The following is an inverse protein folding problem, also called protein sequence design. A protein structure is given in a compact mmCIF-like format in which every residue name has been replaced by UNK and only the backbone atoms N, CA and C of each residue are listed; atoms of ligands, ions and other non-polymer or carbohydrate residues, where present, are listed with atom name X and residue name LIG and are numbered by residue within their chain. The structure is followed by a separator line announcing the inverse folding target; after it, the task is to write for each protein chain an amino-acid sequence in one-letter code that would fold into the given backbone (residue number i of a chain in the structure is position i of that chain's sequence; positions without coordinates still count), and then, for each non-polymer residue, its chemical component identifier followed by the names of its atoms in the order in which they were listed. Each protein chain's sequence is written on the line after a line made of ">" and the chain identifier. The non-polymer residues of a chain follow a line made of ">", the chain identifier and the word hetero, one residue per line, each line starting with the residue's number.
data_IF_610105578739
#
_entry.id   IF_610105578739
#
_cell.length_a   1.000
_cell.length_b   1.000
_cell.length_c   1.000
_cell.angle_alpha   90.00
_cell.angle_beta   90.00
_cell.angle_gamma   90.00
#
_symmetry.space_group_name_H-M   'P 1'
#
loop_
_entity.id
_entity.type
_entity.pdbx_description
1 polymer ?
#
# COMPACT_ATOMS: atom_id res chain seq x y z
N UNK A 1 2.20 -17.72 -27.00
CA UNK A 1 3.93 -17.07 -26.71
C UNK A 1 4.28 -16.27 -25.30
N UNK A 2 5.22 -17.20 -24.63
CA UNK A 2 5.52 -16.60 -23.57
C UNK A 2 6.18 -15.23 -23.72
N UNK A 3 6.96 -14.64 -24.46
CA UNK A 3 7.11 -13.39 -24.70
C UNK A 3 6.43 -12.63 -24.90
N UNK A 4 4.92 -13.09 -25.49
CA UNK A 4 4.27 -11.81 -25.67
C UNK A 4 3.88 -11.02 -24.60
N UNK A 5 3.79 -9.58 -24.76
CA UNK A 5 3.33 -8.65 -23.86
C UNK A 5 1.92 -7.62 -24.53
N UNK A 6 0.39 -7.76 -23.91
CA UNK A 6 -0.40 -6.85 -24.39
C UNK A 6 -0.10 -5.33 -24.05
N UNK A 7 0.96 -4.94 -23.67
CA UNK A 7 0.92 -3.56 -23.03
C UNK A 7 2.54 -3.02 -22.95
N UNK A 8 3.32 -1.95 -23.14
CA UNK A 8 4.52 -1.95 -23.27
C UNK A 8 4.66 -0.92 -22.22
N UNK A 9 5.82 -0.36 -21.89
CA UNK A 9 6.69 0.37 -20.30
C UNK A 9 6.15 1.68 -20.85
N UNK A 10 6.25 2.48 -22.54
CA UNK A 10 6.10 3.73 -22.61
C UNK A 10 4.64 4.06 -22.58
N UNK A 11 3.43 3.08 -22.78
CA UNK A 11 2.06 3.08 -22.89
C UNK A 11 1.73 3.43 -21.71
N UNK A 12 2.20 2.41 -20.50
CA UNK A 12 1.84 2.61 -19.21
C UNK A 12 2.13 4.05 -18.76
N UNK A 13 3.35 4.24 -19.02
CA UNK A 13 3.81 5.73 -18.33
C UNK A 13 3.17 6.55 -19.43
N UNK A 14 2.75 6.73 -20.13
CA UNK A 14 2.23 8.07 -20.24
C UNK A 14 0.57 7.90 -20.01
N UNK A 15 -0.08 6.49 -20.10
CA UNK A 15 -1.13 6.96 -19.33
C UNK A 15 -1.36 6.95 -17.55
N UNK A 16 -0.06 6.73 -16.96
CA UNK A 16 -0.07 7.04 -15.83
C UNK A 16 0.54 8.43 -15.62
N UNK A 17 0.91 9.27 -16.64
CA UNK A 17 1.37 10.28 -16.56
C UNK A 17 0.39 11.59 -17.02
N UNK A 18 -0.44 11.54 -17.81
CA UNK A 18 -2.17 11.77 -17.79
C UNK A 18 -2.81 11.81 -16.29
N UNK A 19 -2.81 10.63 -15.40
CA UNK A 19 -3.71 10.26 -14.56
C UNK A 19 -2.93 11.33 -13.40
N UNK A 20 -1.49 11.51 -13.02
CA UNK A 20 -0.83 12.21 -12.43
C UNK A 20 -1.16 13.96 -12.79
N UNK A 21 -1.04 14.37 -13.97
CA UNK A 21 -1.65 15.93 -14.14
C UNK A 21 -2.82 16.22 -13.68
N UNK A 22 -3.51 15.24 -13.79
CA UNK A 22 -4.89 15.33 -13.88
C UNK A 22 -5.56 15.15 -12.12
N UNK A 23 -4.62 14.83 -11.33
CA UNK A 23 -4.63 14.36 -9.91
C UNK A 23 -4.16 15.99 -9.47
N UNK A 24 -3.23 15.65 -9.72
CA UNK A 24 -2.39 17.17 -9.27
C UNK A 24 -3.17 18.51 -9.76
N UNK A 25 -3.60 19.02 -10.72
CA UNK A 25 -4.68 19.88 -11.23
C UNK A 25 -5.90 19.91 -9.93
N UNK A 26 -5.87 18.82 -10.11
CA UNK A 26 -7.66 18.32 -8.45
C UNK A 26 -7.08 19.01 -7.07
N UNK A 27 -5.84 18.89 -6.91
CA UNK A 27 -5.53 19.37 -6.12
C UNK A 27 -5.00 18.61 -4.89
N UNK A 28 -4.49 17.44 -5.24
CA UNK A 28 -4.22 15.91 -3.90
C UNK A 28 -3.12 16.96 -3.19
N UNK A 29 -3.02 16.25 -1.69
CA UNK A 29 -1.86 16.39 -0.96
C UNK A 29 -0.95 15.62 -1.40
N UNK A 30 -1.36 14.42 -1.74
CA UNK A 30 -0.22 13.08 -2.00
C UNK A 30 -0.64 11.77 -3.13
N UNK A 31 0.26 11.13 -4.11
CA UNK A 31 -0.06 10.46 -4.71
C UNK A 31 -0.19 9.22 -4.26
N UNK A 32 -0.71 8.30 -4.12
CA UNK A 32 -0.93 6.41 -4.08
C UNK A 32 -0.61 5.92 -5.02
N UNK A 33 -0.02 5.20 -5.34
CA UNK A 33 0.30 3.64 -6.15
C UNK A 33 0.17 2.60 -5.44
N UNK A 34 -1.28 1.79 -5.77
CA UNK A 34 -2.07 0.97 -4.66
C UNK A 34 -2.28 -0.14 -5.64
N UNK A 35 -2.78 -1.22 -5.17
CA UNK A 35 -3.28 -2.31 -5.27
C UNK A 35 -1.69 -3.29 -6.57
N UNK A 36 -0.64 -2.81 -6.18
CA UNK A 36 0.26 -3.14 -7.25
C UNK A 36 0.64 -4.64 -7.27
N UNK A 37 -0.01 -5.47 -8.23
CA UNK A 37 0.06 -6.99 -8.66
C UNK A 37 1.03 -6.97 -9.90
N UNK A 38 1.94 -5.90 -10.24
CA UNK A 38 3.11 -5.92 -11.12
C UNK A 38 4.32 -5.15 -10.72
N UNK A 39 4.91 -5.24 -10.73
CA UNK A 39 5.88 -4.41 -10.30
C UNK A 39 6.46 -3.40 -11.38
N UNK A 40 6.82 -3.89 -12.22
CA UNK A 40 7.11 -3.21 -13.60
C UNK A 40 5.99 -1.80 -14.25
N UNK A 41 4.51 -2.34 -13.73
CA UNK A 41 3.58 -1.83 -13.99
C UNK A 41 3.70 -0.56 -12.80
N UNK A 42 4.39 -0.73 -11.49
CA UNK A 42 4.33 0.42 -10.61
C UNK A 42 5.53 1.38 -11.33
N UNK A 43 6.56 0.99 -11.65
CA UNK A 43 8.22 1.80 -11.73
C UNK A 43 7.27 2.10 -13.13
N UNK A 44 6.45 2.09 -13.82
CA UNK A 44 5.81 2.77 -15.17
C UNK A 44 5.48 3.85 -14.65
N UNK A 45 4.45 3.85 -13.34
CA UNK A 45 3.35 4.79 -12.62
C UNK A 45 4.46 5.48 -12.36
N UNK A 46 5.74 5.41 -11.20
CA UNK A 46 6.47 6.06 -10.19
C UNK A 46 7.52 7.21 -11.02
N UNK A 47 8.03 6.04 -12.35
CA UNK A 47 8.84 7.16 -13.21
C UNK A 47 7.89 8.31 -13.85
N UNK A 48 6.58 8.20 -13.98
CA UNK A 48 5.36 9.28 -14.52
C UNK A 48 5.57 10.35 -13.31
N UNK A 49 5.38 9.58 -12.41
CA UNK A 49 5.55 10.84 -11.23
C UNK A 49 6.95 11.46 -11.14
N UNK A 50 7.76 10.76 -10.89
CA UNK A 50 9.52 11.49 -10.96
C UNK A 50 9.15 12.37 -12.49
N UNK A 51 8.84 12.35 -14.11
CA UNK A 51 9.16 13.27 -14.56
C UNK A 51 8.16 14.35 -14.12
N UNK A 52 6.68 14.15 -14.33
CA UNK A 52 6.26 15.29 -13.81
C UNK A 52 6.48 16.01 -12.59
N UNK A 53 7.02 15.64 -11.78
CA UNK A 53 7.77 16.31 -10.59
C UNK A 53 9.23 17.30 -11.50
N UNK A 54 9.77 16.10 -12.22
CA UNK A 54 10.90 17.30 -12.55
C UNK A 54 10.72 17.97 -13.59
N UNK A 55 9.31 18.46 -14.63
CA UNK A 55 9.09 19.34 -15.63
C UNK A 55 8.26 20.07 -14.89
N UNK A 56 7.47 19.95 -13.53
CA UNK A 56 6.93 21.06 -12.89
C UNK A 56 7.67 21.82 -12.12
N UNK A 57 8.77 21.30 -11.32
CA UNK A 57 9.06 21.50 -10.31
C UNK A 57 8.91 21.70 -9.01
N UNK A 58 7.70 20.93 -8.78
CA UNK A 58 6.66 20.36 -7.87
C UNK A 58 6.94 19.36 -7.34
N UNK A 59 6.61 19.01 -6.23
CA UNK A 59 7.08 17.36 -5.19
C UNK A 59 5.80 17.83 -4.14
N UNK A 60 4.60 16.02 -4.67
CA UNK A 60 4.07 15.51 -3.32
C UNK A 60 4.76 14.38 -2.71
N UNK A 61 4.13 13.94 -1.71
CA UNK A 61 4.47 12.62 -1.03
C UNK A 61 4.14 11.64 -1.89
N UNK A 62 4.68 10.18 -1.63
CA UNK A 62 4.42 9.52 -2.83
C UNK A 62 4.19 8.13 -1.52
N UNK A 63 2.65 7.63 -2.01
CA UNK A 63 2.69 6.27 -1.07
C UNK A 63 2.80 5.38 -2.26
N UNK A 64 2.99 4.28 -1.52
CA UNK A 64 2.94 2.52 -2.25
C UNK A 64 2.61 1.47 -1.51
N UNK A 65 1.79 0.94 -2.22
CA UNK A 65 0.67 -0.37 -1.38
C UNK A 65 0.83 -1.31 -3.12
N UNK A 66 1.28 -2.76 -2.23
CA UNK A 66 1.30 -3.76 -3.22
C UNK A 66 0.07 -4.44 -2.77
N UNK A 67 -0.23 -5.97 -3.66
CA UNK A 67 -1.22 -6.86 -2.88
C UNK A 67 -0.84 -8.22 -3.50
N UNK A 68 -0.29 -8.93 -2.34
CA UNK A 68 -0.23 -10.12 -2.19
C UNK A 68 -1.54 -11.29 -2.17
N UNK A 69 -1.35 -11.66 -3.54
CA UNK A 69 -2.55 -12.32 -4.10
C UNK A 69 -3.16 -14.15 -3.24
N UNK A 70 -1.94 -14.55 -2.63
CA UNK A 70 -2.59 -15.61 -1.95
C UNK A 70 -1.37 -15.88 -0.65
N UNK A 71 -1.02 -17.40 -0.56
CA UNK A 71 -0.42 -17.39 0.64
C UNK A 71 1.14 -18.08 0.34
N UNK A 72 1.49 -17.53 -0.47
CA UNK A 72 2.60 -18.35 -1.00
C UNK A 72 3.85 -16.67 -1.00
N UNK A 73 2.84 -15.84 -0.32
CA UNK A 73 3.76 -14.31 0.01
C UNK A 73 3.97 -13.53 -1.21
N UNK A 74 4.10 -13.65 -2.41
CA UNK A 74 4.10 -12.74 -3.54
C UNK A 74 3.52 -12.11 -3.89
N UNK A 75 3.77 -10.84 -4.63
CA UNK A 75 2.81 -9.95 -5.28
C UNK A 75 2.55 -11.15 -6.84
N UNK A 76 1.82 -10.63 -7.41
CA UNK A 76 1.36 -11.69 -8.83
C UNK A 76 2.31 -11.78 -9.47
N UNK A 77 3.67 -10.79 -9.81
CA UNK A 77 4.48 -10.62 -10.62
C UNK A 77 5.85 -11.70 -10.27
N UNK A 78 5.60 -12.48 -9.10
CA UNK A 78 6.29 -13.67 -8.21
C UNK A 78 7.46 -12.66 -7.39
N UNK A 79 7.45 -11.69 -7.13
CA UNK A 79 8.34 -10.77 -5.98
C UNK A 79 7.77 -11.03 -4.36
N UNK A 80 8.36 -11.58 -3.47
CA UNK A 80 8.45 -11.07 -1.89
C UNK A 80 8.44 -9.98 -1.89
N UNK A 81 7.67 -10.07 -0.69
CA UNK A 81 7.75 -8.26 -0.19
C UNK A 81 8.91 -7.66 -0.15
N UNK A 82 10.17 -8.12 0.56
CA UNK A 82 10.85 -7.57 0.36
C UNK A 82 12.07 -7.29 -0.87
N UNK A 83 11.33 -8.26 -1.88
CA UNK A 83 12.37 -7.77 -3.44
C UNK A 83 11.04 -6.64 -3.74
N UNK A 84 10.07 -7.11 -3.76
CA UNK A 84 9.10 -5.37 -4.16
C UNK A 84 9.56 -4.08 -3.26
N UNK A 85 9.77 -4.41 -1.89
CA UNK A 85 10.56 -2.87 -1.66
C UNK A 85 11.73 -2.41 -2.33
N UNK A 86 12.57 -3.59 -2.37
CA UNK A 86 14.13 -3.64 -3.06
C UNK A 86 13.86 -2.84 -4.09
N UNK A 87 13.06 -3.25 -4.96
CA UNK A 87 12.90 -2.74 -6.21
C UNK A 87 12.31 -1.25 -6.59
N UNK A 88 11.25 -0.55 -5.51
CA UNK A 88 10.96 0.44 -5.40
C UNK A 88 11.27 1.79 -4.34
N UNK A 89 12.10 1.17 -3.26
CA UNK A 89 12.48 2.22 -2.35
C UNK A 89 13.81 3.32 -3.01
N UNK A 90 13.92 3.20 -4.00
CA UNK A 90 14.43 4.59 -4.67
C UNK A 90 13.60 6.00 -4.72
N UNK A 91 12.33 5.53 -4.50
CA UNK A 91 11.03 6.98 -4.73
C UNK A 91 11.57 7.56 -3.54
N UNK A 92 11.82 7.00 -1.96
CA UNK A 92 11.48 7.30 -0.93
C UNK A 92 10.29 7.85 -0.35
N UNK A 93 9.42 6.89 -0.62
CA UNK A 93 8.00 6.60 -0.65
C UNK A 93 8.01 7.54 1.03
N UNK A 94 6.45 8.22 1.31
CA UNK A 94 6.24 8.28 2.61
C UNK A 94 5.49 7.03 3.34
N UNK A 95 4.75 6.37 2.61
CA UNK A 95 4.63 4.68 3.18
C UNK A 95 4.82 4.21 1.77
N UNK A 96 5.09 2.59 2.63
CA UNK A 96 5.39 1.45 1.51
C UNK A 96 4.45 -0.07 2.60
N UNK A 97 3.54 -0.47 1.76
CA UNK A 97 2.51 -1.44 2.42
C UNK A 97 1.88 -2.33 1.60
N UNK A 98 0.87 -2.91 2.18
CA UNK A 98 -0.08 -3.92 1.47
C UNK A 98 -1.48 -3.56 1.53
N UNK A 99 -2.10 -3.90 0.80
CA UNK A 99 -3.67 -3.94 0.70
C UNK A 99 -4.21 -5.04 0.01
N UNK A 100 -6.04 -5.08 0.03
CA UNK A 100 -6.66 -5.69 -0.63
C UNK A 100 -6.41 -7.69 -0.88
N UNK A 101 -6.68 -8.24 -1.60
CA UNK A 101 -6.51 -9.86 -1.51
C UNK A 101 -6.67 -10.70 -0.39
N UNK A 102 -6.10 -10.10 0.99
CA UNK A 102 -5.99 -11.21 2.32
C UNK A 102 -6.34 -9.83 3.06
N UNK A 103 -7.50 -10.57 4.37
CA UNK A 103 -7.94 -10.22 5.48
C UNK A 103 -6.42 -10.07 6.65
N UNK A 104 -7.03 -9.71 7.51
CA UNK A 104 -5.63 -9.20 8.49
C UNK A 104 -5.04 -10.35 8.70
N UNK A 105 -5.78 -11.22 9.24
CA UNK A 105 -5.35 -12.21 9.33
C UNK A 105 -4.07 -12.90 8.48
N UNK A 106 -4.27 -13.07 7.34
CA UNK A 106 -3.27 -13.46 6.70
C UNK A 106 -2.38 -12.82 6.03
N UNK A 107 -2.35 -11.31 6.29
CA UNK A 107 -1.45 -10.42 5.55
C UNK A 107 -0.50 -9.98 6.63
N UNK A 108 -0.78 -10.59 8.14
CA UNK A 108 0.10 -10.48 9.46
C UNK A 108 1.90 -10.53 9.06
N UNK A 109 2.18 -11.85 8.49
CA UNK A 109 3.26 -12.56 8.29
C UNK A 109 4.08 -11.42 7.29
N UNK A 110 3.32 -10.45 5.95
CA UNK A 110 4.22 -9.84 5.46
C UNK A 110 4.25 -8.43 5.88
N UNK A 111 3.32 -7.79 6.65
CA UNK A 111 3.27 -7.07 7.17
C UNK A 111 4.64 -6.92 8.18
N UNK A 112 4.84 -8.12 9.03
CA UNK A 112 6.11 -8.04 9.84
C UNK A 112 6.86 -7.66 8.95
N UNK A 113 7.37 -8.84 7.81
CA UNK A 113 8.76 -8.78 7.17
C UNK A 113 8.78 -7.25 6.81
N UNK A 114 7.29 -6.32 5.79
CA UNK A 114 8.01 -5.30 5.84
C UNK A 114 8.49 -3.77 6.74
N UNK A 115 7.90 -4.54 8.20
CA UNK A 115 8.35 -3.53 8.99
C UNK A 115 9.59 -4.08 9.71
N UNK A 116 10.37 -5.06 9.36
CA UNK A 116 12.07 -5.68 9.46
C UNK A 116 12.50 -4.55 8.12
N UNK A 117 12.23 -4.73 7.29
CA UNK A 117 13.29 -4.28 5.99
C UNK A 117 12.70 -2.92 5.39
N UNK A 118 11.73 -2.09 5.86
CA UNK A 118 11.31 -0.71 5.52
C UNK A 118 11.83 0.65 6.45
N UNK A 119 12.57 1.59 5.81
CA UNK A 119 13.32 2.27 6.35
C UNK A 119 12.30 3.62 6.48
N UNK A 120 11.07 3.14 5.72
CA UNK A 120 9.77 4.73 5.99
C UNK A 120 8.90 3.56 6.94
N UNK A 121 7.56 4.71 6.64
CA UNK A 121 6.61 4.27 7.35
C UNK A 121 5.93 2.99 6.74
N UNK A 122 4.86 2.34 7.21
CA UNK A 122 4.25 1.05 6.88
C UNK A 122 2.93 1.43 7.13
N UNK A 123 1.89 0.72 6.10
CA UNK A 123 1.04 1.09 5.65
C UNK A 123 0.40 -0.30 5.59
N UNK A 124 -0.93 -0.60 6.31
CA UNK A 124 -1.81 -1.71 5.73
C UNK A 124 -3.09 -1.67 6.16
N UNK A 125 -3.69 -1.71 4.92
CA UNK A 125 -5.52 -1.86 5.01
C UNK A 125 -5.73 -3.05 4.11
N UNK A 126 -6.16 -3.75 5.20
CA UNK A 126 -6.69 -5.70 4.35
C UNK A 126 -8.31 -5.44 4.43
N UNK A 127 -8.78 -6.53 3.43
CA UNK A 127 -10.07 -6.73 2.97
C UNK A 127 -10.65 -6.91 4.43
N UNK A 128 -11.72 -7.10 4.67
CA UNK A 128 -13.01 -7.73 5.49
C UNK A 128 -12.72 -9.45 5.77
N UNK A 129 -11.49 -9.48 5.83
CA UNK A 129 -11.51 -11.21 5.40
C UNK A 129 -11.13 -11.26 4.55
N UNK A 130 -11.38 -12.79 3.46
CA UNK A 130 -11.44 -13.14 2.69
C UNK A 130 -12.89 -13.12 1.76
N UNK A 131 -12.69 -12.84 0.11
CA UNK A 131 -14.24 -12.95 -0.19
C UNK A 131 -14.87 -14.10 0.25
N UNK A 132 -16.22 -14.01 0.15
CA UNK A 132 -16.62 -15.09 0.40
C UNK A 132 -18.66 -15.25 -0.46
N UNK A 133 -18.57 -15.53 -1.21
CA UNK A 133 -20.05 -15.01 -2.38
C UNK A 133 -20.89 -15.77 -1.83
N UNK A 134 -21.31 -16.57 -0.64
CA UNK A 134 -22.25 -16.94 0.22
C UNK A 134 -22.48 -15.99 1.28
N UNK A 135 -21.80 -14.82 1.41
CA UNK A 135 -22.35 -13.98 2.64
C UNK A 135 -22.71 -12.82 1.58
N UNK A 136 -23.98 -11.85 2.83
CA UNK A 136 -24.81 -10.85 2.22
C UNK A 136 -24.05 -9.72 1.48
N UNK A 137 -22.60 -9.50 2.15
CA UNK A 137 -21.93 -8.16 1.70
C UNK A 137 -20.84 -8.60 1.16
N UNK A 138 -20.51 -10.25 0.61
CA UNK A 138 -19.38 -10.65 0.07
C UNK A 138 -17.97 -10.86 0.97
N UNK A 139 -18.28 -10.18 2.19
CA UNK A 139 -17.47 -10.70 3.20
C UNK A 139 -17.83 -10.74 4.33
N UNK A 140 -16.90 -11.82 5.40
CA UNK A 140 -17.82 -12.55 6.88
C UNK A 140 -17.26 -11.51 7.87
N UNK A 141 -16.06 -10.71 7.88
CA UNK A 141 -15.60 -9.83 8.86
C UNK A 141 -16.07 -8.59 9.29
N UNK A 142 -16.62 -8.40 10.88
CA UNK A 142 -17.36 -7.56 11.03
C UNK A 142 -16.31 -6.45 11.33
N UNK A 143 -17.12 -5.33 11.71
CA UNK A 143 -16.07 -4.27 12.41
C UNK A 143 -14.62 -4.48 13.46
N UNK A 144 -15.74 -5.46 14.45
CA UNK A 144 -14.75 -5.56 15.64
C UNK A 144 -14.02 -6.38 15.22
N UNK A 145 -13.80 -7.37 14.29
CA UNK A 145 -12.95 -8.45 13.59
C UNK A 145 -11.88 -8.21 13.39
N UNK A 146 -12.07 -7.11 12.19
CA UNK A 146 -11.32 -6.35 11.40
C UNK A 146 -10.10 -5.40 12.38
N UNK A 147 -11.39 -4.58 12.90
CA UNK A 147 -10.30 -3.71 14.21
C UNK A 147 -9.31 -4.18 14.80
N UNK A 148 -9.88 -5.31 15.43
CA UNK A 148 -8.86 -6.25 16.76
C UNK A 148 -8.02 -6.53 15.61
N UNK A 149 -7.85 -7.11 14.92
CA UNK A 149 -6.47 -7.68 13.84
C UNK A 149 -5.68 -6.77 13.85
N UNK A 150 -6.04 -5.64 12.89
CA UNK A 150 -5.12 -4.48 12.75
C UNK A 150 -4.78 -3.86 14.58
N UNK A 151 -5.65 -3.52 15.22
CA UNK A 151 -4.85 -3.32 16.78
C UNK A 151 -4.17 -4.26 17.00
N UNK A 152 -4.01 -5.46 17.28
CA UNK A 152 -2.50 -6.41 17.13
C UNK A 152 -1.28 -5.94 16.58
N UNK A 153 -1.91 -5.34 15.10
CA UNK A 153 -0.52 -4.86 14.43
C UNK A 153 0.68 -3.54 14.61
N UNK A 154 -0.70 -2.76 15.64
CA UNK A 154 -0.20 -1.52 15.66
C UNK A 154 0.67 -1.83 17.34
N UNK A 155 -0.36 -2.53 17.92
CA UNK A 155 0.36 -2.89 19.22
C UNK A 155 1.41 -3.81 19.25
N UNK A 156 2.11 -4.45 18.42
CA UNK A 156 2.96 -5.02 18.02
C UNK A 156 3.86 -4.07 17.29
N UNK A 157 3.76 -2.93 16.92
CA UNK A 157 4.64 -1.99 16.47
C UNK A 157 4.48 -2.12 14.84
N UNK A 158 4.08 -3.07 14.17
CA UNK A 158 4.48 -3.11 12.71
C UNK A 158 3.43 -2.34 11.78
N UNK A 159 3.15 -1.05 12.68
CA UNK A 159 2.21 -0.52 11.22
C UNK A 159 2.26 1.29 11.87
N UNK A 160 2.16 1.97 10.37
CA UNK A 160 1.74 3.33 10.68
C UNK A 160 0.72 4.21 10.53
N UNK A 161 0.25 3.22 9.37
CA UNK A 161 -0.97 3.99 8.95
C UNK A 161 -1.49 2.57 8.65
N UNK A 162 -3.05 2.79 8.91
CA UNK A 162 -4.07 1.75 9.12
C UNK A 162 -5.22 1.94 8.28
N UNK A 163 -6.01 0.97 7.62
CA UNK A 163 -7.31 1.19 6.83
C UNK A 163 -8.27 0.37 6.43
N UNK A 164 -8.97 0.17 5.65
CA UNK A 164 -9.66 -0.83 5.33
C UNK A 164 -9.72 -0.69 3.47
N UNK A 165 -9.70 -2.31 2.80
CA UNK A 165 -9.85 -2.16 1.22
C UNK A 165 -11.70 -2.83 1.59
N UNK A 166 -11.72 -4.34 0.50
CA UNK A 166 -12.49 -4.39 -0.32
C UNK A 166 -13.41 -4.89 1.29
N UNK A 167 -14.85 -5.00 1.06
CA UNK A 167 -15.67 -5.29 2.42
C UNK A 167 -16.04 -4.23 3.52
N UNK A 168 -15.01 -3.16 3.79
CA UNK A 168 -14.62 -2.45 4.79
C UNK A 168 -15.82 -1.03 4.83
N UNK A 169 -16.40 -1.34 5.92
CA UNK A 169 -17.61 0.03 5.45
C UNK A 169 -17.17 1.29 6.49
N UNK A 170 -17.64 2.30 6.53
CA UNK A 170 -17.53 3.57 7.43
C UNK A 170 -17.45 2.95 8.59
N UNK A 171 -18.19 2.32 9.56
CA UNK A 171 -18.33 1.35 10.48
C UNK A 171 -17.08 0.42 11.19
N UNK A 172 -16.56 -0.04 10.06
CA UNK A 172 -15.01 -0.53 10.29
C UNK A 172 -14.21 0.52 10.38
N UNK A 173 -14.40 1.49 9.52
CA UNK A 173 -13.08 2.99 9.46
C UNK A 173 -13.20 3.43 11.33
N UNK A 174 -14.49 3.59 11.66
CA UNK A 174 -14.75 4.37 12.78
C UNK A 174 -14.30 3.50 13.85
N UNK A 175 -14.27 1.75 14.02
CA UNK A 175 -13.76 0.91 14.97
C UNK A 175 -12.29 1.14 14.84
N UNK A 176 -11.93 1.30 13.59
CA UNK A 176 -10.21 1.04 13.40
C UNK A 176 -9.92 1.93 14.14
N UNK A 177 -10.50 3.63 13.93
CA UNK A 177 -10.34 4.90 14.33
C UNK A 177 -10.26 4.60 15.63
N UNK A 178 -11.11 4.39 16.39
CA UNK A 178 -10.70 4.46 17.99
C UNK A 178 -9.82 3.48 18.91
N UNK A 179 -9.69 2.08 18.15
CA UNK A 179 -8.01 1.56 18.43
C UNK A 179 -7.36 2.11 18.31
N UNK A 180 -6.66 2.92 17.46
CA UNK A 180 -5.77 3.28 17.07
C UNK A 180 -5.17 4.65 18.14
N UNK A 181 -6.18 5.35 18.58
CA UNK A 181 -6.19 5.92 19.51
C UNK A 181 -5.81 6.04 20.78
N UNK A 182 -5.14 4.09 20.80
CA UNK A 182 -4.22 4.21 21.95
C UNK A 182 -3.00 3.71 21.66
N UNK A 183 -2.71 3.73 20.41
CA UNK A 183 -1.68 3.15 19.95
C UNK A 183 -0.57 4.02 19.15
N UNK A 184 0.58 3.56 19.71
CA UNK A 184 1.74 4.45 18.79
C UNK A 184 2.16 3.92 17.27
N UNK A 185 2.51 5.04 16.58
CA UNK A 185 3.18 4.41 15.32
C UNK A 185 4.28 3.42 15.51
N UNK A 186 4.62 2.51 14.76
CA UNK A 186 5.90 2.06 14.05
C UNK A 186 6.95 3.11 14.45
N UNK A 187 7.96 2.77 15.59
CA UNK A 187 9.27 3.49 15.22
C UNK A 187 10.15 2.94 14.25
N UNK A 188 10.93 3.76 13.41
CA UNK A 188 11.90 3.91 12.15
C UNK A 188 12.60 4.86 12.19
N UNK A 189 13.64 4.14 11.77
CA UNK A 189 15.02 5.32 11.11
C UNK A 189 14.53 5.52 10.06
N UNK A 190 14.42 7.28 9.45
CA UNK A 190 14.08 7.74 8.48
C UNK A 190 15.29 9.11 8.31
N UNK A 191 16.40 9.14 7.48
CA UNK A 191 17.21 9.76 7.36
C UNK A 191 16.65 11.40 7.41
N UNK A 192 15.35 11.20 7.04
CA UNK A 192 14.48 12.42 6.38
C UNK A 192 14.24 13.15 8.27
N UNK A 193 14.50 12.42 9.17
CA UNK A 193 14.40 12.45 10.52
C UNK A 193 15.11 13.83 11.16
N UNK A 194 16.22 13.75 10.06
CA UNK A 194 17.30 15.18 10.76
C UNK A 194 17.32 16.17 9.63
N UNK A 195 16.42 16.08 8.70
CA UNK A 195 16.02 17.24 7.45
C UNK A 195 14.78 18.57 8.08
N UNK A 196 13.91 17.57 8.78
CA UNK A 196 13.07 18.05 9.53
C UNK A 196 13.15 18.51 11.01
N UNK A 197 14.23 18.64 11.41
CA UNK A 197 14.36 18.75 12.96
C UNK A 197 15.67 20.11 13.45
#
# INVERSE_FOLDING_TARGET
>A
DPGARNVNFDSLRAAYREQVEGLFEGGVDLLLVETIFDTLNAKAALFAIDEFFEESGERLPVMISGTVTDASGRILSGQTVEAFWNSLRHIKPLTFGLNCALGAALMRPYIAELARVCDTAVSCYPNAGLPNPMSDTGFDETPEVTSGLVDEFARDGLVNLVGGCCGTTPDHIRQIAQAMTKRKPRPFHSDRAEEMA
#
